data_IF_334427347721
#
_entry.id   IF_334427347721
#
_cell.length_a   1.000
_cell.length_b   1.000
_cell.length_c   1.000
_cell.angle_alpha   90.00
_cell.angle_beta   90.00
_cell.angle_gamma   90.00
#
_symmetry.space_group_name_H-M   'P 1'
#
loop_
_entity.id
_entity.type
_entity.pdbx_description
1 polymer ?
#
# COMPACT_ATOMS: atom_id res chain seq x y z
N UNK A 1 -4.34 -2.85 5.30
CA UNK A 1 -2.96 -3.85 5.13
C UNK A 1 -3.68 -5.25 4.64
N UNK A 2 -4.61 -5.86 5.27
CA UNK A 2 -5.16 -7.33 4.96
C UNK A 2 -5.57 -7.02 3.42
N UNK A 3 -6.42 -6.14 2.88
CA UNK A 3 -6.31 -5.96 1.56
C UNK A 3 -5.40 -6.31 0.17
N UNK A 4 -4.57 -5.37 0.63
CA UNK A 4 -3.43 -5.21 -0.39
C UNK A 4 -2.59 -6.32 -0.35
N UNK A 5 -2.19 -7.11 0.72
CA UNK A 5 -1.35 -8.29 0.74
C UNK A 5 -2.52 -9.47 -0.31
N UNK A 6 -3.50 -9.75 -0.34
CA UNK A 6 -4.80 -10.35 0.01
C UNK A 6 -4.76 -9.89 -1.96
N UNK A 7 -4.78 -8.86 -2.55
CA UNK A 7 -4.30 -8.72 -4.10
C UNK A 7 -3.50 -8.86 -4.69
N UNK A 8 -2.32 -9.13 -4.42
CA UNK A 8 -0.51 -9.42 -4.54
C UNK A 8 -0.62 -10.60 -4.69
N UNK A 9 -0.81 -11.30 -3.64
CA UNK A 9 -1.10 -12.77 -3.63
C UNK A 9 -1.89 -13.43 -4.47
N UNK A 10 -2.87 -12.84 -4.53
CA UNK A 10 -3.56 -13.45 -5.71
C UNK A 10 -3.05 -13.60 -6.97
N UNK A 11 -2.32 -11.98 -7.43
CA UNK A 11 -1.58 -12.02 -8.54
C UNK A 11 -0.81 -12.45 -8.85
N UNK A 12 0.39 -12.63 -7.77
CA UNK A 12 1.20 -13.68 -7.31
C UNK A 12 1.15 -15.30 -8.33
N UNK A 13 -0.02 -15.60 -7.28
CA UNK A 13 -0.37 -16.82 -7.80
C UNK A 13 -0.90 -17.12 -9.27
N UNK A 14 -1.38 -16.06 -9.77
CA UNK A 14 -2.04 -16.39 -10.93
C UNK A 14 -0.84 -16.20 -11.92
N UNK A 15 0.12 -15.85 -11.62
CA UNK A 15 1.45 -15.35 -12.84
C UNK A 15 1.98 -16.63 -12.59
N UNK A 16 1.91 -18.02 -11.35
CA UNK A 16 2.91 -18.79 -11.45
C UNK A 16 2.73 -19.36 -12.52
N UNK A 17 1.42 -20.16 -12.66
CA UNK A 17 1.31 -20.96 -13.63
C UNK A 17 2.12 -20.64 -15.05
N UNK A 18 2.03 -19.01 -15.43
CA UNK A 18 3.12 -18.69 -16.58
C UNK A 18 4.18 -19.16 -16.67
N UNK A 19 5.21 -19.45 -15.45
CA UNK A 19 6.22 -19.46 -15.31
C UNK A 19 6.50 -21.09 -15.52
N UNK A 20 5.59 -22.10 -15.18
CA UNK A 20 5.91 -23.35 -15.16
C UNK A 20 5.63 -23.81 -16.49
N UNK A 21 4.62 -23.08 -17.20
CA UNK A 21 4.05 -23.61 -18.89
C UNK A 21 5.39 -24.16 -19.21
N UNK A 22 5.47 -25.31 -20.21
CA UNK A 22 6.28 -25.33 -21.19
C UNK A 22 5.25 -26.00 -22.56
N UNK A 23 6.13 -25.45 -23.50
CA UNK A 23 5.53 -25.46 -24.94
C UNK A 23 6.34 -24.14 -25.68
N UNK A 24 6.04 -24.55 -26.93
CA UNK A 24 6.02 -23.07 -28.04
C UNK A 24 5.66 -21.79 -27.03
N UNK A 25 6.60 -20.81 -27.55
CA UNK A 25 6.74 -19.76 -26.97
C UNK A 25 7.01 -19.73 -25.03
N UNK A 26 7.19 -21.04 -24.72
CA UNK A 26 7.71 -21.13 -23.17
C UNK A 26 8.58 -19.96 -22.59
N UNK A 27 9.38 -19.90 -23.61
CA UNK A 27 10.80 -18.79 -23.11
C UNK A 27 10.07 -17.19 -22.85
N UNK A 28 9.06 -17.29 -23.93
CA UNK A 28 8.57 -15.44 -23.88
C UNK A 28 7.63 -15.54 -22.39
N UNK A 29 6.76 -16.46 -22.36
CA UNK A 29 5.91 -16.35 -21.17
C UNK A 29 6.92 -16.81 -20.09
N UNK A 30 8.18 -17.40 -19.94
CA UNK A 30 8.88 -17.39 -18.69
C UNK A 30 9.57 -15.88 -18.71
N UNK A 31 9.93 -15.12 -19.35
CA UNK A 31 10.24 -13.66 -19.52
C UNK A 31 9.18 -12.71 -18.82
N UNK A 32 8.15 -12.86 -19.10
CA UNK A 32 7.14 -12.36 -18.96
C UNK A 32 6.93 -12.58 -17.65
N UNK A 33 6.48 -13.20 -16.99
CA UNK A 33 6.03 -13.81 -15.90
C UNK A 33 7.27 -13.27 -15.07
N UNK A 34 8.39 -14.06 -14.97
CA UNK A 34 9.76 -13.23 -14.01
C UNK A 34 9.59 -12.02 -14.17
N UNK A 35 9.38 -11.20 -14.77
CA UNK A 35 9.29 -9.20 -14.77
C UNK A 35 8.30 -9.16 -13.90
N UNK A 36 7.38 -9.62 -14.38
CA UNK A 36 5.80 -9.10 -13.39
C UNK A 36 5.49 -9.86 -12.02
N UNK A 37 6.21 -10.90 -11.64
CA UNK A 37 6.29 -11.36 -10.37
C UNK A 37 7.04 -10.73 -9.69
N UNK A 38 8.24 -9.51 -10.17
CA UNK A 38 9.44 -9.08 -9.66
C UNK A 38 8.85 -7.96 -8.91
N UNK A 39 8.37 -7.61 -10.36
CA UNK A 39 7.83 -6.02 -10.68
C UNK A 39 6.51 -5.79 -9.43
N UNK A 40 5.99 -6.93 -9.45
CA UNK A 40 4.65 -6.66 -8.67
C UNK A 40 5.12 -6.56 -6.58
N UNK A 41 6.07 -7.83 -6.18
CA UNK A 41 7.07 -8.13 -5.23
C UNK A 41 7.36 -6.25 -5.05
N UNK A 42 8.24 -5.58 -5.94
CA UNK A 42 9.24 -5.06 -5.16
C UNK A 42 8.31 -3.56 -5.74
N UNK A 43 7.68 -3.76 -6.63
CA UNK A 43 6.70 -2.23 -6.75
C UNK A 43 5.53 -1.89 -5.17
N UNK A 44 4.79 -3.11 -4.98
CA UNK A 44 4.49 -3.42 -3.66
C UNK A 44 5.26 -2.65 -2.68
N UNK A 45 6.24 -3.22 -2.42
CA UNK A 45 6.92 -3.12 -0.92
C UNK A 45 7.34 -1.56 -1.62
N UNK A 46 7.60 -0.96 -2.10
CA UNK A 46 7.73 -0.06 -2.71
C UNK A 46 6.87 1.16 -2.11
N UNK A 47 5.46 0.71 -2.52
CA UNK A 47 4.04 1.74 -2.51
C UNK A 47 4.02 1.62 -0.79
N UNK A 48 4.36 0.32 -0.49
CA UNK A 48 3.73 0.46 1.10
C UNK A 48 4.98 1.35 1.83
N UNK A 49 6.27 1.32 1.24
CA UNK A 49 6.90 2.38 2.26
C UNK A 49 7.22 3.94 1.70
N UNK A 50 6.77 4.07 0.45
CA UNK A 50 7.21 5.71 -0.25
C UNK A 50 5.89 6.11 -0.01
N UNK A 51 4.73 5.49 0.01
CA UNK A 51 3.16 6.58 -0.19
C UNK A 51 2.97 6.82 1.51
N UNK A 52 3.65 6.18 2.53
CA UNK A 52 3.62 7.04 4.13
C UNK A 52 4.53 7.87 4.20
N UNK A 53 5.97 7.37 3.44
CA UNK A 53 7.16 8.53 3.98
C UNK A 53 6.79 9.50 3.33
N UNK A 54 6.20 9.78 1.99
CA UNK A 54 5.76 10.81 1.42
C UNK A 54 4.79 11.66 1.90
N UNK A 55 3.60 10.97 2.65
CA UNK A 55 2.42 11.32 3.37
C UNK A 55 2.61 12.15 4.75
N UNK A 56 4.03 11.53 5.15
CA UNK A 56 4.06 12.40 6.49
C UNK A 56 4.91 13.25 6.03
N UNK A 57 5.98 13.56 5.24
CA UNK A 57 6.48 14.32 4.71
C UNK A 57 5.61 15.55 4.13
N UNK A 58 4.66 15.39 3.40
CA UNK A 58 3.90 16.21 2.93
C UNK A 58 2.77 16.88 4.10
N UNK A 59 2.44 15.92 4.50
CA UNK A 59 0.80 16.09 5.94
C UNK A 59 1.74 17.12 7.52
N UNK A 60 3.17 16.66 7.42
CA UNK A 60 3.70 17.79 8.76
C UNK A 60 3.63 18.94 7.93
N UNK A 61 3.30 19.44 6.99
CA UNK A 61 3.23 20.70 6.64
C UNK A 61 1.80 21.03 6.07
N UNK A 62 0.86 20.08 6.70
CA UNK A 62 -0.83 20.77 6.36
C UNK A 62 -1.17 19.97 7.70
N UNK A 63 -0.88 20.03 8.48
CA UNK A 63 -1.47 20.01 9.77
C UNK A 63 -2.38 21.09 9.93
N UNK A 64 -3.79 20.69 10.43
CA UNK A 64 -4.22 22.46 10.69
C UNK A 64 -4.09 21.77 12.43
N UNK A 65 -3.70 23.07 12.89
CA UNK A 65 -3.99 23.20 14.16
C UNK A 65 -5.55 23.38 15.01
N UNK A 66 -6.22 22.17 14.54
CA UNK A 66 -7.63 22.51 14.95
C UNK A 66 -7.18 21.25 16.56
N UNK A 67 -6.02 21.44 17.47
CA UNK A 67 -6.34 21.04 18.51
C UNK A 67 -7.66 22.10 19.09
N UNK A 68 -9.18 21.34 19.23
CA UNK A 68 -10.08 21.50 19.69
C UNK A 68 -9.83 21.83 21.14
N UNK A 69 -9.12 23.06 21.21
CA UNK A 69 -9.72 23.62 23.39
C UNK A 69 -10.90 23.56 23.58
N UNK A 70 -11.21 22.22 24.47
CA UNK A 70 -12.54 22.79 24.86
C UNK A 70 -13.10 23.99 25.28
N UNK A 71 -13.97 24.54 24.33
CA UNK A 71 -14.45 25.85 24.80
C UNK A 71 -14.67 25.97 26.33
N UNK A 72 -14.10 27.07 27.05
CA UNK A 72 -14.04 27.65 28.39
C UNK A 72 -15.48 27.66 28.72
N UNK A 73 -16.22 28.23 27.74
CA UNK A 73 -18.07 28.21 28.09
C UNK A 73 -18.83 27.14 28.10
N UNK A 74 -18.18 25.61 27.80
CA UNK A 74 -18.97 24.89 27.83
C UNK A 74 -18.46 24.07 29.42
N UNK A 75 -17.36 24.60 29.71
CA UNK A 75 -17.20 24.07 31.43
C UNK A 75 -17.60 24.58 32.44
N UNK A 76 -18.92 25.44 32.58
CA UNK A 76 -19.46 25.79 33.60
C UNK A 76 -20.31 24.87 34.08
N UNK A 77 -20.56 23.91 33.90
CA UNK A 77 -21.99 22.78 34.09
C UNK A 77 -21.15 21.87 35.59
N UNK A 78 -19.62 21.51 35.54
CA UNK A 78 -18.79 20.96 36.42
C UNK A 78 -18.73 21.49 37.85
N UNK A 79 -19.50 22.96 38.28
CA UNK A 79 -19.36 23.61 39.08
C UNK A 79 -19.99 23.61 40.34
N UNK A 80 -20.80 22.32 40.71
CA UNK A 80 -21.84 22.14 41.65
C UNK A 80 -21.37 20.53 42.38
#
# INVERSE_FOLDING_TARGET
LRPILMTTAAMALGVVPLIISSGAGAAARYSMGLVIFTGILVGTMFTLFVVPMFYTFIASKDLPHHAEKPDPNLMPALQD
#
